data_IF_300145183964
#
_entry.id   IF_300145183964
#
_cell.length_a   1.000
_cell.length_b   1.000
_cell.length_c   1.000
_cell.angle_alpha   90.00
_cell.angle_beta   90.00
_cell.angle_gamma   90.00
#
_symmetry.space_group_name_H-M   'P 1'
#
loop_
_entity.id
_entity.type
_entity.pdbx_description
1 polymer ?
#
# COMPACT_ATOMS: atom_id res chain seq x y z
N UNK A 1 -23.04 -1.67 -60.44
CA UNK A 1 -21.65 -0.76 -60.15
C UNK A 1 -22.24 -0.23 -58.98
N UNK A 2 -21.21 -1.08 -57.68
CA UNK A 2 -21.51 -0.37 -56.66
C UNK A 2 -21.00 0.90 -56.32
N UNK A 3 -21.81 1.84 -55.93
CA UNK A 3 -21.35 3.26 -55.45
C UNK A 3 -20.44 3.39 -54.35
N UNK A 4 -19.20 2.86 -54.85
CA UNK A 4 -18.52 2.85 -53.38
C UNK A 4 -18.03 3.97 -52.43
N UNK A 5 -18.17 5.37 -53.02
CA UNK A 5 -18.09 6.23 -52.78
C UNK A 5 -19.08 6.57 -51.58
N UNK A 6 -20.20 5.95 -51.99
CA UNK A 6 -21.52 5.90 -50.84
C UNK A 6 -21.87 5.17 -49.68
N UNK A 7 -20.54 3.79 -50.39
CA UNK A 7 -20.30 2.53 -49.12
C UNK A 7 -19.67 3.11 -47.68
N UNK A 8 -18.59 3.78 -48.76
CA UNK A 8 -17.19 4.50 -47.60
C UNK A 8 -18.05 5.45 -47.18
N UNK A 9 -19.05 6.56 -47.15
CA UNK A 9 -19.34 7.15 -46.31
C UNK A 9 -20.30 6.76 -45.34
N UNK A 10 -21.69 5.76 -45.70
CA UNK A 10 -22.52 5.19 -44.47
C UNK A 10 -21.63 4.53 -43.61
N UNK A 11 -20.23 3.96 -44.19
CA UNK A 11 -19.35 3.54 -42.94
C UNK A 11 -18.82 4.12 -41.85
N UNK A 12 -18.33 5.28 -42.31
CA UNK A 12 -17.70 6.27 -41.50
C UNK A 12 -18.74 6.94 -40.93
N UNK A 13 -20.06 7.52 -41.43
CA UNK A 13 -20.58 7.76 -40.93
C UNK A 13 -21.58 7.51 -39.25
N UNK A 14 -21.82 6.51 -39.83
CA UNK A 14 -22.09 5.15 -38.55
C UNK A 14 -20.77 4.75 -37.73
N UNK A 15 -20.05 4.83 -38.32
CA UNK A 15 -18.42 4.42 -37.09
C UNK A 15 -18.43 5.16 -36.09
N UNK A 16 -18.84 6.67 -36.89
CA UNK A 16 -18.77 8.27 -36.08
C UNK A 16 -19.61 8.32 -34.95
N UNK A 17 -20.81 7.85 -35.28
CA UNK A 17 -21.80 7.66 -34.10
C UNK A 17 -21.73 6.92 -32.87
N UNK A 18 -21.00 5.85 -33.22
CA UNK A 18 -20.65 4.53 -32.25
C UNK A 18 -19.94 5.08 -31.32
N UNK A 19 -18.50 5.44 -32.05
CA UNK A 19 -17.36 5.64 -31.42
C UNK A 19 -17.90 6.97 -30.20
N UNK A 20 -18.59 7.80 -31.20
CA UNK A 20 -19.12 9.02 -30.26
C UNK A 20 -20.17 8.75 -29.21
N UNK A 21 -20.90 7.99 -29.01
CA UNK A 21 -21.39 7.55 -28.22
C UNK A 21 -20.55 6.71 -26.69
N UNK A 22 -19.98 5.75 -26.83
CA UNK A 22 -19.03 5.29 -26.10
C UNK A 22 -18.43 6.01 -25.37
N UNK A 23 -17.50 7.17 -26.19
CA UNK A 23 -17.26 8.23 -25.28
C UNK A 23 -17.47 8.88 -24.92
N UNK A 24 -18.51 9.30 -25.04
CA UNK A 24 -19.90 10.44 -24.09
C UNK A 24 -20.04 9.09 -22.96
N UNK A 25 -20.75 7.88 -23.20
CA UNK A 25 -20.64 7.37 -22.16
C UNK A 25 -19.89 6.83 -21.08
N UNK A 26 -18.57 6.76 -21.90
CA UNK A 26 -17.25 6.28 -20.82
C UNK A 26 -17.23 7.83 -19.94
N UNK A 27 -16.95 8.75 -21.01
CA UNK A 27 -17.34 10.35 -20.16
C UNK A 27 -18.25 10.77 -19.05
N UNK A 28 -19.42 10.33 -19.26
CA UNK A 28 -20.25 10.41 -18.20
C UNK A 28 -19.93 9.61 -16.81
N UNK A 29 -19.53 8.68 -17.07
CA UNK A 29 -19.15 7.78 -15.95
C UNK A 29 -18.00 7.58 -15.51
N UNK A 30 -16.81 8.24 -16.39
CA UNK A 30 -15.81 8.92 -15.60
C UNK A 30 -15.90 10.33 -14.77
N UNK A 31 -16.67 11.24 -15.23
CA UNK A 31 -17.35 12.45 -14.75
C UNK A 31 -18.37 11.61 -13.32
N UNK A 32 -18.92 11.08 -13.72
CA UNK A 32 -19.86 10.62 -12.37
C UNK A 32 -18.93 9.98 -11.19
N UNK A 33 -18.35 8.89 -11.54
CA UNK A 33 -16.79 9.01 -10.82
C UNK A 33 -16.06 10.19 -9.87
N UNK A 34 -15.54 10.82 -11.34
CA UNK A 34 -15.13 12.38 -10.30
C UNK A 34 -15.75 13.17 -9.66
N UNK A 35 -16.95 13.24 -9.85
CA UNK A 35 -17.75 13.88 -9.08
C UNK A 35 -18.76 13.16 -8.05
N UNK A 36 -18.36 11.76 -8.05
CA UNK A 36 -18.60 11.26 -6.85
C UNK A 36 -17.60 10.96 -5.59
N UNK A 37 -16.44 11.11 -6.70
CA UNK A 37 -14.69 11.61 -6.09
C UNK A 37 -14.95 13.06 -5.51
N UNK A 38 -15.29 14.26 -6.24
CA UNK A 38 -15.27 15.38 -5.76
C UNK A 38 -16.42 15.75 -5.06
N UNK A 39 -17.84 15.10 -5.08
CA UNK A 39 -19.11 15.21 -4.12
C UNK A 39 -18.21 14.58 -2.45
N UNK A 40 -17.87 13.65 -2.79
CA UNK A 40 -17.66 12.78 -1.58
C UNK A 40 -16.04 13.84 -1.08
N UNK A 41 -15.08 14.80 -1.86
CA UNK A 41 -13.89 15.48 -1.16
C UNK A 41 -14.50 16.65 -1.00
N UNK A 42 -15.64 17.30 -1.24
CA UNK A 42 -16.36 18.43 -0.93
C UNK A 42 -17.00 18.26 0.15
N UNK A 43 -18.04 17.00 0.48
CA UNK A 43 -18.39 16.50 1.70
C UNK A 43 -17.02 16.26 2.36
N UNK A 44 -15.94 16.03 2.25
CA UNK A 44 -14.84 15.75 3.09
C UNK A 44 -14.32 17.47 3.83
N UNK A 45 -14.32 18.66 2.44
CA UNK A 45 -14.01 19.56 3.06
C UNK A 45 -15.53 20.57 3.60
N UNK A 46 -16.28 20.27 3.46
CA UNK A 46 -17.55 20.73 4.39
C UNK A 46 -17.90 19.51 6.18
N UNK A 47 -17.57 18.34 5.99
CA UNK A 47 -17.35 17.67 7.04
C UNK A 47 -16.14 17.54 8.05
N UNK A 48 -15.19 18.57 8.04
CA UNK A 48 -13.90 19.06 8.35
C UNK A 48 -13.74 19.72 10.11
N UNK A 49 -15.09 18.99 10.88
CA UNK A 49 -14.72 19.24 11.72
C UNK A 49 -15.37 18.51 13.07
N UNK A 50 -15.00 17.95 13.88
CA UNK A 50 -15.49 16.87 15.11
C UNK A 50 -16.04 15.57 14.93
N UNK A 51 -15.79 14.50 14.92
CA UNK A 51 -16.41 13.28 15.88
C UNK A 51 -16.67 11.97 14.48
N UNK A 52 -15.85 11.13 14.76
CA UNK A 52 -15.98 10.01 13.62
C UNK A 52 -17.25 8.92 13.98
N UNK A 53 -17.13 8.23 13.58
CA UNK A 53 -18.17 6.79 13.15
C UNK A 53 -19.85 6.89 12.55
N UNK A 54 -19.33 7.10 11.14
CA UNK A 54 -21.02 6.39 10.60
C UNK A 54 -20.27 5.51 9.45
N UNK A 55 -19.73 4.46 8.94
CA UNK A 55 -20.68 3.47 9.45
C UNK A 55 -20.70 2.71 8.49
N UNK A 56 -19.60 1.97 7.38
CA UNK A 56 -19.58 0.57 6.89
C UNK A 56 -18.57 0.14 7.72
N UNK A 57 -18.15 0.62 9.39
CA UNK A 57 -17.81 -0.71 10.07
C UNK A 57 -18.72 -1.81 9.85
N UNK A 58 -18.12 -2.99 9.58
CA UNK A 58 -18.82 -4.37 9.48
C UNK A 58 -20.23 -4.40 8.24
N UNK A 59 -19.97 -4.16 7.31
CA UNK A 59 -19.78 -5.40 5.93
C UNK A 59 -18.60 -6.10 6.02
N UNK A 60 -19.29 -6.94 6.85
CA UNK A 60 -18.23 -8.23 6.87
C UNK A 60 -18.02 -9.24 4.96
N UNK A 61 -17.52 -8.62 4.47
CA UNK A 61 -17.31 -8.98 3.02
C UNK A 61 -16.88 -7.65 2.29
N UNK A 62 -15.98 -6.49 3.09
CA UNK A 62 -15.34 -5.37 1.98
C UNK A 62 -13.47 -5.35 1.73
N UNK A 63 -13.25 -5.91 0.33
CA UNK A 63 -12.09 -6.35 0.48
C UNK A 63 -10.86 -5.26 1.48
N UNK A 64 -10.17 -6.40 2.18
CA UNK A 64 -8.90 -5.51 3.18
C UNK A 64 -8.34 -4.36 2.46
N UNK A 65 -7.93 -4.71 1.08
CA UNK A 65 -6.91 -4.13 0.58
C UNK A 65 -7.23 -2.62 0.27
N UNK A 66 -8.65 -2.04 0.78
CA UNK A 66 -8.90 -0.39 0.80
C UNK A 66 -8.51 0.13 1.85
N UNK A 67 -9.08 -0.76 2.81
CA UNK A 67 -8.25 -0.09 4.36
C UNK A 67 -7.10 0.28 4.73
N UNK A 68 -6.44 -0.75 4.00
CA UNK A 68 -4.26 -0.66 3.80
C UNK A 68 -4.30 -0.02 2.79
N UNK A 69 -4.72 0.38 1.94
CA UNK A 69 -4.29 1.48 1.10
C UNK A 69 -4.44 2.84 1.52
N UNK A 70 -5.42 3.07 2.80
CA UNK A 70 -5.20 4.22 3.41
C UNK A 70 -4.44 4.56 4.24
N UNK A 71 -3.66 3.38 4.77
CA UNK A 71 -3.03 3.50 5.94
C UNK A 71 -1.47 3.78 5.21
N UNK A 72 -1.30 2.89 4.42
CA UNK A 72 0.28 2.51 3.78
C UNK A 72 0.39 3.75 2.67
N UNK A 73 -0.37 4.35 2.10
CA UNK A 73 -0.97 5.62 1.18
C UNK A 73 -0.01 4.93 -0.04
N UNK A 74 -0.34 3.62 -0.30
CA UNK A 74 0.17 2.80 -1.61
C UNK A 74 -0.62 1.91 -1.74
N UNK A 75 -1.23 1.03 -3.25
CA UNK A 75 -1.83 0.43 -3.52
C UNK A 75 -0.94 -1.31 -3.58
N UNK A 76 -2.01 -2.09 -3.41
CA UNK A 76 -1.00 -3.55 -3.78
C UNK A 76 -0.84 -3.77 -5.29
N UNK A 77 -1.20 -2.97 -5.71
CA UNK A 77 -0.71 -2.69 -7.64
C UNK A 77 0.66 -1.72 -7.22
N UNK A 78 0.67 -1.00 -7.31
CA UNK A 78 1.60 -0.06 -7.09
C UNK A 78 2.74 -0.72 -6.38
N UNK A 79 2.67 -1.51 -5.17
CA UNK A 79 3.46 -2.07 -4.43
C UNK A 79 4.42 -3.37 -5.10
N UNK A 80 3.86 -3.99 -5.90
CA UNK A 80 3.83 -5.47 -6.48
C UNK A 80 5.01 -5.07 -8.02
N UNK A 81 4.30 -3.60 -8.28
CA UNK A 81 5.37 -2.93 -9.44
C UNK A 81 6.42 -2.51 -9.00
N UNK A 82 6.54 -1.63 -8.12
CA UNK A 82 8.48 -1.51 -7.08
C UNK A 82 8.81 -2.20 -7.42
N UNK A 83 8.62 -3.26 -6.75
CA UNK A 83 9.12 -4.33 -6.51
C UNK A 83 9.53 -5.33 -7.68
N UNK A 84 9.26 -4.75 -8.83
CA UNK A 84 8.82 -5.79 -9.71
C UNK A 84 8.27 -7.26 -9.70
N UNK A 85 7.38 -7.82 -8.81
CA UNK A 85 6.54 -9.00 -9.05
C UNK A 85 5.67 -8.65 -9.50
N UNK A 86 5.66 -9.74 -10.29
CA UNK A 86 3.78 -10.13 -10.74
C UNK A 86 3.57 -11.30 -10.29
N UNK A 87 2.23 -10.71 -10.67
CA UNK A 87 0.69 -11.56 -10.06
C UNK A 87 0.69 -12.59 -10.73
N UNK A 88 0.94 -13.84 -9.55
CA UNK A 88 0.76 -14.94 -10.42
C UNK A 88 -0.60 -14.94 -11.23
N UNK A 89 0.34 -15.78 -12.81
CA UNK A 89 -0.82 -16.08 -14.10
C UNK A 89 -1.93 -17.05 -13.67
N UNK A 90 -2.20 -17.40 -12.56
CA UNK A 90 -3.62 -18.14 -12.44
C UNK A 90 -5.03 -17.72 -12.17
N UNK A 91 -5.19 -17.27 -13.04
CA UNK A 91 -6.83 -16.77 -13.52
C UNK A 91 -8.00 -16.98 -12.64
N UNK A 92 -7.79 -17.98 -11.88
CA UNK A 92 -8.86 -18.27 -10.28
C UNK A 92 -8.42 -17.62 -9.25
N UNK A 93 -7.66 -16.79 -9.03
CA UNK A 93 -7.14 -16.41 -7.55
C UNK A 93 -8.25 -15.14 -7.19
N UNK A 94 -8.76 -15.10 -6.16
CA UNK A 94 -9.47 -14.24 -5.73
C UNK A 94 -8.62 -13.00 -5.26
N UNK A 95 -7.46 -12.81 -4.93
CA UNK A 95 -6.28 -12.24 -4.41
C UNK A 95 -5.33 -11.95 -5.57
N UNK A 96 -4.73 -10.83 -5.72
CA UNK A 96 -3.70 -10.19 -6.52
C UNK A 96 -2.43 -10.84 -6.29
N UNK A 97 -1.84 -11.28 -5.02
CA UNK A 97 -1.01 -11.46 -5.06
C UNK A 97 -0.77 -12.57 -3.71
N UNK A 98 -1.40 -13.57 -4.19
CA UNK A 98 -1.21 -14.91 -2.58
C UNK A 98 0.27 -15.19 -1.96
N UNK A 99 -0.16 -15.42 -0.75
CA UNK A 99 0.93 -16.16 0.11
C UNK A 99 1.40 -17.36 -0.43
N UNK A 100 2.24 -17.75 -1.18
CA UNK A 100 2.55 -19.21 -1.07
C UNK A 100 4.62 -19.25 -0.88
N UNK A 101 4.98 -19.95 -0.72
CA UNK A 101 6.54 -20.03 -0.19
C UNK A 101 7.36 -19.14 -1.05
N UNK A 102 6.61 -19.63 -2.39
CA UNK A 102 7.45 -19.39 -3.94
C UNK A 102 6.92 -17.59 -3.65
N UNK A 103 6.16 -17.06 -3.54
CA UNK A 103 5.67 -15.58 -3.83
C UNK A 103 6.76 -15.14 -2.38
N UNK A 104 6.41 -15.77 -1.64
CA UNK A 104 7.28 -15.06 0.09
C UNK A 104 8.77 -15.16 -0.22
N UNK A 105 9.74 -16.09 -1.00
CA UNK A 105 10.83 -16.29 -1.62
C UNK A 105 11.46 -15.04 -2.67
N UNK A 106 10.18 -14.57 -3.37
CA UNK A 106 10.65 -13.86 -4.18
C UNK A 106 10.53 -12.06 -3.85
N UNK A 107 9.46 -12.13 -3.18
CA UNK A 107 9.23 -10.38 -1.96
C UNK A 107 10.66 -10.36 -1.80
N UNK A 108 11.19 -11.55 -1.04
CA UNK A 108 12.75 -11.29 0.06
C UNK A 108 14.01 -11.16 -1.11
N UNK A 109 13.68 -11.88 -1.76
CA UNK A 109 14.93 -11.59 -3.01
C UNK A 109 15.12 -10.24 -4.06
N UNK A 110 13.35 -10.05 -4.00
CA UNK A 110 13.46 -8.30 -4.89
C UNK A 110 13.99 -7.25 -3.85
N UNK A 111 12.81 -7.84 -2.94
CA UNK A 111 13.74 -6.81 -1.67
C UNK A 111 15.05 -6.45 -1.03
N UNK A 112 15.92 -7.34 -0.82
CA UNK A 112 17.10 -7.29 -0.75
C UNK A 112 17.83 -6.46 -1.73
N UNK A 113 17.46 -7.03 -3.20
CA UNK A 113 18.56 -6.36 -4.03
C UNK A 113 18.29 -5.31 -4.31
N UNK A 114 16.83 -4.48 -4.37
CA UNK A 114 16.20 -3.17 -5.01
C UNK A 114 16.73 -2.55 -3.61
N UNK A 115 16.78 -2.89 -2.19
CA UNK A 115 16.97 -2.30 -1.09
C UNK A 115 18.45 -2.18 -1.06
N UNK A 116 19.51 -2.54 -1.63
CA UNK A 116 20.65 -2.61 -1.37
C UNK A 116 21.22 -1.87 -2.54
N UNK A 117 20.75 -2.16 -3.60
CA UNK A 117 21.19 -1.52 -4.80
C UNK A 117 20.45 0.13 -5.10
N UNK A 118 19.38 0.43 -4.42
CA UNK A 118 19.60 2.20 -3.91
C UNK A 118 19.92 2.73 -2.68
N UNK A 119 20.35 2.26 -2.41
CA UNK A 119 21.23 2.41 -1.00
C UNK A 119 21.59 3.98 -1.15
N UNK A 120 20.88 5.02 -0.09
CA UNK A 120 21.49 6.64 -0.39
C UNK A 120 22.59 6.79 -0.27
N UNK A 121 22.72 7.80 -0.74
CA UNK A 121 24.33 8.28 -0.52
C UNK A 121 24.67 8.59 0.93
N UNK A 122 26.02 8.28 1.38
CA UNK A 122 26.61 8.46 2.34
C UNK A 122 26.11 10.18 3.48
N UNK A 123 25.67 10.43 4.21
CA UNK A 123 25.67 11.61 4.85
C UNK A 123 26.67 11.99 4.50
N UNK A 124 26.65 13.96 4.35
CA UNK A 124 27.37 15.19 4.10
C UNK A 124 28.86 14.76 4.98
N UNK A 125 30.25 14.61 4.86
CA UNK A 125 30.90 13.98 5.98
C UNK A 125 31.93 12.43 5.99
N UNK A 126 31.10 11.42 5.62
CA UNK A 126 31.63 10.20 5.48
C UNK A 126 32.50 9.72 4.21
N UNK A 127 33.69 8.94 5.03
CA UNK A 127 34.25 8.68 3.75
C UNK A 127 33.74 8.09 2.25
N UNK A 128 34.85 8.56 1.31
CA UNK A 128 34.51 8.22 0.04
C UNK A 128 34.71 6.97 -0.41
N UNK A 129 33.58 6.37 -0.91
CA UNK A 129 33.02 5.23 -0.89
C UNK A 129 32.00 4.47 -0.64
N UNK A 130 31.69 5.72 0.97
CA UNK A 130 30.55 4.90 1.39
C UNK A 130 29.50 5.39 1.10
N UNK A 131 28.37 4.38 1.24
CA UNK A 131 27.16 5.03 0.66
C UNK A 131 26.97 4.11 -0.70
N UNK A 132 25.26 4.34 -0.90
CA UNK A 132 25.08 4.07 -2.85
C UNK A 132 24.75 5.27 -3.43
N UNK A 133 24.75 5.17 -4.71
CA UNK A 133 24.23 5.97 -5.82
C UNK A 133 22.82 6.41 -5.73
N UNK A 134 22.12 5.74 -5.00
CA UNK A 134 20.69 5.90 -4.72
C UNK A 134 19.97 7.27 -4.23
N UNK A 135 18.60 6.48 -3.92
CA UNK A 135 18.16 8.05 -3.03
C UNK A 135 17.09 7.32 -1.92
N UNK A 136 16.92 8.04 -0.68
CA UNK A 136 16.59 7.81 0.19
C UNK A 136 14.91 8.15 0.09
N UNK A 137 14.20 8.55 -0.85
CA UNK A 137 12.92 8.13 -1.09
C UNK A 137 12.73 6.73 -1.95
N UNK A 138 13.68 6.60 -2.95
CA UNK A 138 13.17 5.12 -3.79
C UNK A 138 13.82 4.05 -2.66
N UNK A 139 14.53 4.29 -1.54
CA UNK A 139 14.78 3.25 -0.49
C UNK A 139 13.74 3.11 0.14
N UNK A 140 12.89 4.06 0.51
CA UNK A 140 12.02 4.22 0.96
C UNK A 140 10.34 3.79 0.55
N UNK A 141 10.40 3.93 -0.40
CA UNK A 141 9.08 3.70 -1.33
C UNK A 141 9.46 1.61 -1.65
N UNK A 142 10.69 1.19 -1.80
CA UNK A 142 10.71 0.06 -1.69
C UNK A 142 10.28 -0.80 0.02
N UNK A 143 11.25 -0.25 0.72
CA UNK A 143 10.36 -0.78 2.47
C UNK A 143 8.79 -0.46 2.52
N UNK A 144 8.39 0.48 1.92
CA UNK A 144 6.48 1.02 2.28
C UNK A 144 5.77 -0.24 1.24
N UNK A 145 6.65 -0.51 -0.25
CA UNK A 145 5.86 -1.40 -1.04
C UNK A 145 6.09 -3.16 -0.06
N UNK A 146 6.95 -3.44 0.67
CA UNK A 146 7.37 -4.67 1.30
C UNK A 146 6.20 -4.50 1.98
N UNK A 147 6.39 -3.32 3.19
CA UNK A 147 5.28 -3.68 4.17
C UNK A 147 3.92 -3.48 3.50
N UNK A 148 3.26 -3.03 2.74
CA UNK A 148 2.48 -2.76 1.65
C UNK A 148 1.68 -4.42 1.33
N UNK A 149 2.59 -5.37 1.10
CA UNK A 149 2.39 -6.75 0.56
C UNK A 149 2.39 -7.66 1.86
N UNK A 150 3.03 -7.47 3.00
CA UNK A 150 3.04 -8.25 3.98
C UNK A 150 1.65 -7.81 4.95
N UNK A 151 1.46 -6.51 5.22
CA UNK A 151 -0.19 -6.27 5.43
C UNK A 151 -0.94 -7.04 4.76
N UNK A 152 -0.97 -7.05 3.29
CA UNK A 152 -2.27 -7.83 2.93
C UNK A 152 -2.00 -9.26 3.11
N UNK A 153 -0.83 -10.11 3.21
CA UNK A 153 -1.18 -11.00 3.44
C UNK A 153 -1.52 -11.54 5.27
N UNK A 154 -1.06 -10.52 6.14
CA UNK A 154 -1.69 -10.57 7.45
C UNK A 154 -3.21 -10.60 7.34
N UNK A 155 -3.71 -9.34 7.12
CA UNK A 155 -5.15 -9.07 6.74
C UNK A 155 -5.99 -10.46 5.97
N UNK A 156 -5.34 -11.55 4.77
CA UNK A 156 -5.75 -12.59 4.74
C UNK A 156 -6.10 -13.63 5.47
N UNK A 157 -4.55 -13.72 5.93
CA UNK A 157 -4.31 -14.62 6.97
C UNK A 157 -4.00 -14.26 8.73
N UNK A 158 -4.82 -14.11 9.15
CA UNK A 158 -4.95 -13.47 11.03
C UNK A 158 -3.97 -14.44 11.88
N UNK A 159 -4.31 -15.27 11.70
CA UNK A 159 -3.31 -16.10 11.82
C UNK A 159 -1.39 -16.11 12.17
N UNK A 160 -1.28 -15.33 10.97
CA UNK A 160 -0.14 -14.64 11.23
C UNK A 160 0.65 -13.78 12.15
N UNK A 161 -0.38 -12.92 12.93
CA UNK A 161 -0.29 -11.59 13.39
C UNK A 161 0.17 -12.25 14.96
N UNK A 162 -0.22 -13.50 15.25
CA UNK A 162 0.08 -14.33 16.68
C UNK A 162 1.37 -14.40 16.48
N UNK A 163 2.05 -15.35 15.56
CA UNK A 163 3.66 -15.90 15.38
C UNK A 163 4.19 -14.45 15.34
N UNK A 164 4.11 -13.52 15.00
CA UNK A 164 5.28 -12.36 14.83
C UNK A 164 5.49 -11.65 15.97
N UNK A 165 4.05 -11.62 17.09
CA UNK A 165 3.71 -10.92 18.21
C UNK A 165 4.61 -12.19 19.27
N UNK A 166 4.99 -13.17 19.39
CA UNK A 166 5.57 -14.05 20.59
C UNK A 166 6.89 -14.64 20.05
N UNK A 167 7.69 -13.97 19.37
CA UNK A 167 8.84 -13.72 18.69
C UNK A 167 9.92 -12.84 19.26
N UNK A 168 9.30 -11.56 20.00
CA UNK A 168 9.67 -10.40 20.54
C UNK A 168 10.01 -10.13 21.74
N UNK A 169 9.57 -11.95 22.46
CA UNK A 169 9.86 -11.73 24.03
C UNK A 169 10.60 -12.96 24.37
N UNK A 170 11.26 -13.49 23.75
CA UNK A 170 12.25 -14.23 24.61
C UNK A 170 13.74 -14.26 23.78
N UNK A 171 14.49 -13.55 24.52
CA UNK A 171 16.15 -13.97 25.19
C UNK A 171 17.06 -12.63 24.25
N UNK A 172 17.59 -11.97 25.51
CA UNK A 172 18.82 -12.59 26.72
C UNK A 172 19.74 -11.82 26.09
N UNK A 173 20.82 -12.02 26.82
CA UNK A 173 21.12 -11.93 28.71
C UNK A 173 22.02 -10.78 29.57
N UNK A 174 21.96 -10.56 30.43
CA UNK A 174 23.30 -10.12 31.93
C UNK A 174 23.00 -9.75 32.42
N UNK A 175 23.26 -10.28 33.84
CA UNK A 175 23.74 -9.67 35.32
C UNK A 175 24.58 -8.65 35.59
N UNK A 176 23.34 -7.45 36.55
CA UNK A 176 24.49 -6.93 37.85
C UNK A 176 23.40 -6.65 38.42
N UNK A 177 23.27 -6.09 39.99
CA UNK A 177 23.79 -6.39 40.94
C UNK A 177 23.01 -6.14 42.37
N UNK A 178 23.60 -7.65 43.06
CA UNK A 178 22.60 -7.03 44.37
C UNK A 178 22.92 -6.05 45.21
N UNK A 179 22.54 -4.73 45.25
CA UNK A 179 22.69 -3.90 46.61
C UNK A 179 21.65 -3.37 46.90
N UNK A 180 21.27 -4.07 47.84
CA UNK A 180 20.44 -3.55 48.88
C UNK A 180 21.04 -2.63 49.67
N UNK A 181 20.37 -1.36 49.82
CA UNK A 181 20.90 -0.41 50.92
C UNK A 181 19.29 0.93 51.04
N UNK A 182 18.95 0.35 52.54
CA UNK A 182 17.98 1.37 52.72
C UNK A 182 18.13 3.19 52.60
N UNK A 183 17.62 3.78 52.05
CA UNK A 183 17.56 5.27 52.23
C UNK A 183 15.87 5.55 52.64
N UNK A 184 15.88 5.64 54.21
CA UNK A 184 14.79 6.66 55.28
C UNK A 184 14.92 7.88 55.21
N UNK A 185 13.81 8.84 54.78
CA UNK A 185 12.94 9.89 54.86
C UNK A 185 13.46 10.65 54.15
N UNK A 186 12.47 11.57 53.76
CA UNK A 186 11.54 12.50 54.27
C UNK A 186 10.49 13.25 53.69
N UNK A 187 9.40 13.48 54.03
CA UNK A 187 8.39 14.11 53.53
C UNK A 187 8.08 15.51 54.39
N UNK A 188 7.95 16.41 53.47
CA UNK A 188 7.20 17.67 54.12
C UNK A 188 5.78 17.83 53.81
N UNK A 189 4.67 17.67 54.67
CA UNK A 189 3.33 18.40 54.80
C UNK A 189 2.69 19.27 53.76
N UNK A 190 1.45 19.00 53.08
CA UNK A 190 0.39 19.60 52.42
C UNK A 190 -0.39 20.57 53.83
N UNK A 191 -0.87 21.74 53.80
CA UNK A 191 -1.47 22.65 55.00
C UNK A 191 -2.86 21.67 55.19
#
# INVERSE_FOLDING_TARGET
>A
MSNLPRIIGQIIFNGSIILGRAFAEAGKQAIRNARSGEAAAAAASAGSAEGGVGGRNGTAGGDPSHALTRVHRMTLQEALQILNLKAPTSTTSTHLFPRTDVTAADLAKRYEHLFKTNAPPAPKGSPPGTGGQGSFYIQSKVVRARERIEAEWEALDPALKEEASSSTNQGGPGASDSAQSSNSQQQPPPQ
#
